data_IF_277429000446
#
_entry.id   IF_277429000446
#
_cell.length_a   1.000
_cell.length_b   1.000
_cell.length_c   1.000
_cell.angle_alpha   90.00
_cell.angle_beta   90.00
_cell.angle_gamma   90.00
#
_symmetry.space_group_name_H-M   'P 1'
#
loop_
_entity.id
_entity.type
_entity.pdbx_description
1 polymer ?
#
# COMPACT_ATOMS: atom_id res chain seq x y z
N UNK A 1 56.34 1.12 5.41
CA UNK A 1 55.71 1.12 6.15
C UNK A 1 54.27 -0.03 5.86
N UNK A 2 53.87 -1.34 6.51
CA UNK A 2 53.16 -2.24 6.36
C UNK A 2 52.11 -1.93 7.85
N UNK A 3 50.81 -1.21 7.94
CA UNK A 3 50.35 -1.08 9.10
C UNK A 3 50.03 -2.38 8.57
N UNK A 4 49.89 -2.93 10.04
CA UNK A 4 49.13 -4.20 10.33
C UNK A 4 47.95 -4.25 11.10
N UNK A 5 46.83 -4.89 9.93
CA UNK A 5 45.61 -4.50 10.74
C UNK A 5 45.61 -5.17 12.28
N UNK A 6 45.38 -4.92 13.35
CA UNK A 6 45.21 -5.64 14.11
C UNK A 6 43.68 -6.36 14.49
N UNK A 7 44.03 -7.35 15.77
CA UNK A 7 42.50 -7.58 16.60
C UNK A 7 42.10 -6.24 17.42
N UNK A 8 42.69 -6.01 17.54
CA UNK A 8 41.91 -4.80 18.63
C UNK A 8 41.37 -3.42 17.70
N UNK A 9 42.41 -3.19 16.68
CA UNK A 9 41.51 -2.46 15.65
C UNK A 9 40.28 -3.11 14.95
N UNK A 10 40.00 -4.36 14.31
CA UNK A 10 39.14 -4.88 13.81
C UNK A 10 37.82 -5.08 14.96
N UNK A 11 38.29 -5.44 16.08
CA UNK A 11 37.03 -5.10 17.13
C UNK A 11 36.90 -3.81 17.82
N UNK A 12 37.52 -2.55 17.75
CA UNK A 12 36.82 -1.09 17.77
C UNK A 12 36.17 -0.65 16.75
N UNK A 13 36.78 -1.25 15.30
CA UNK A 13 35.61 -0.76 14.34
C UNK A 13 34.38 -1.91 14.18
N UNK A 14 34.28 -2.95 14.65
CA UNK A 14 32.99 -3.81 15.06
C UNK A 14 31.95 -3.50 15.65
N UNK A 15 32.77 -2.96 17.21
CA UNK A 15 31.65 -2.09 18.14
C UNK A 15 31.15 -1.10 17.82
N UNK A 16 32.26 -0.04 17.87
CA UNK A 16 32.07 1.44 17.05
C UNK A 16 31.15 1.58 16.29
N UNK A 17 31.41 0.48 14.83
CA UNK A 17 30.29 0.72 13.82
C UNK A 17 28.54 0.24 14.17
N UNK A 18 28.83 -0.58 14.82
CA UNK A 18 27.75 -1.58 15.61
C UNK A 18 27.05 -0.78 16.16
N UNK A 19 27.37 -0.14 17.73
CA UNK A 19 26.59 1.20 18.24
C UNK A 19 26.07 2.56 17.17
N UNK A 20 27.20 2.80 16.69
CA UNK A 20 27.13 3.89 15.86
C UNK A 20 25.69 3.75 14.61
N UNK A 21 25.71 2.54 13.79
CA UNK A 21 24.13 2.14 13.21
C UNK A 21 23.30 1.65 14.30
N UNK A 22 23.22 1.10 15.35
CA UNK A 22 21.91 1.08 15.96
C UNK A 22 21.55 2.01 16.37
N UNK A 23 22.23 3.29 17.02
CA UNK A 23 21.95 4.70 17.25
C UNK A 23 21.03 5.42 15.83
N UNK A 24 21.68 5.25 14.89
CA UNK A 24 20.91 5.39 13.93
C UNK A 24 19.34 4.75 13.49
N UNK A 25 19.55 3.82 13.40
CA UNK A 25 18.33 2.73 13.64
C UNK A 25 16.93 3.47 14.81
N UNK A 26 17.65 3.49 15.88
CA UNK A 26 16.33 4.07 17.16
C UNK A 26 16.46 5.47 16.67
N UNK A 27 17.22 6.30 15.83
CA UNK A 27 16.86 7.87 15.44
C UNK A 27 15.44 7.65 14.21
N UNK A 28 15.93 6.68 13.35
CA UNK A 28 15.36 6.98 12.56
C UNK A 28 13.94 6.45 12.75
N UNK A 29 13.92 5.24 13.75
CA UNK A 29 12.61 4.50 14.35
C UNK A 29 11.48 5.46 14.78
N UNK A 30 12.50 6.19 16.23
CA UNK A 30 11.41 7.36 16.57
C UNK A 30 10.74 8.33 15.64
N UNK A 31 11.55 9.00 14.88
CA UNK A 31 11.46 9.85 13.19
C UNK A 31 10.30 9.30 12.66
N UNK A 32 9.95 7.75 12.78
CA UNK A 32 8.94 7.08 11.91
C UNK A 32 7.76 6.98 12.50
N UNK A 33 7.89 6.63 13.78
CA UNK A 33 6.95 6.10 15.07
C UNK A 33 6.13 7.89 15.35
N UNK A 34 6.62 9.03 14.75
CA UNK A 34 6.47 10.09 15.00
C UNK A 34 5.82 11.07 13.82
N UNK A 35 6.30 10.15 12.87
CA UNK A 35 5.89 11.02 11.21
C UNK A 35 4.46 9.95 10.85
N UNK A 36 4.40 8.97 11.13
CA UNK A 36 3.56 8.13 10.87
C UNK A 36 1.80 8.42 11.13
N UNK A 37 1.18 9.11 12.27
CA UNK A 37 0.48 9.25 12.58
C UNK A 37 -0.33 10.74 11.60
N UNK A 38 0.83 11.27 10.77
CA UNK A 38 0.25 12.84 10.10
C UNK A 38 0.34 12.33 8.82
N UNK A 39 0.36 11.05 8.14
CA UNK A 39 0.25 10.60 6.88
C UNK A 39 -0.71 9.54 6.57
N UNK A 40 -0.68 8.22 7.65
CA UNK A 40 -1.46 6.86 7.18
C UNK A 40 -2.83 7.29 7.86
N UNK A 41 -3.59 8.78 7.61
CA UNK A 41 -4.86 8.65 7.86
C UNK A 41 -5.49 7.65 8.69
N UNK A 42 -4.75 7.00 9.92
CA UNK A 42 -5.45 5.99 10.82
C UNK A 42 -6.73 6.77 11.86
N UNK A 43 -7.54 7.79 11.46
CA UNK A 43 -8.40 8.44 12.37
C UNK A 43 -9.23 7.46 11.26
N UNK A 44 -9.19 7.57 10.11
CA UNK A 44 -10.41 7.37 9.42
C UNK A 44 -10.25 6.15 9.35
N UNK A 45 -9.67 4.93 10.02
CA UNK A 45 -10.23 3.29 9.94
C UNK A 45 -11.41 3.00 10.83
N UNK A 46 -11.95 2.94 10.26
CA UNK A 46 -13.28 2.17 10.82
C UNK A 46 -13.62 0.47 10.45
N UNK A 47 -14.70 -0.24 10.84
CA UNK A 47 -14.40 -1.31 10.51
C UNK A 47 -15.13 -1.84 9.59
N UNK A 48 -15.33 -1.29 8.82
CA UNK A 48 -15.80 -1.51 6.95
C UNK A 48 -14.42 -1.29 6.32
N UNK A 49 -13.50 0.08 6.62
CA UNK A 49 -12.26 -0.20 6.44
C UNK A 49 -11.39 -1.23 6.68
N UNK A 50 -11.67 -1.85 7.34
CA UNK A 50 -10.99 -2.95 7.93
C UNK A 50 -11.41 -4.28 7.09
N UNK A 51 -13.18 -4.12 7.31
CA UNK A 51 -13.61 -5.36 6.35
C UNK A 51 -13.37 -5.55 5.08
N UNK A 52 -13.49 -4.28 4.23
CA UNK A 52 -12.62 -4.18 3.24
C UNK A 52 -11.42 -4.48 2.70
N UNK A 53 -10.31 -3.78 3.87
CA UNK A 53 -8.90 -4.54 3.38
C UNK A 53 -8.91 -6.06 3.92
N UNK A 54 -9.55 -6.61 4.46
CA UNK A 54 -9.72 -8.33 4.90
C UNK A 54 -9.99 -8.34 3.15
N UNK A 55 -11.40 -8.27 2.85
CA UNK A 55 -11.83 -8.48 1.60
C UNK A 55 -10.74 -8.32 0.53
N UNK A 56 -10.02 -7.31 0.08
CA UNK A 56 -9.18 -6.40 -0.54
C UNK A 56 -8.03 -7.95 -0.52
N UNK A 57 -7.33 -8.28 0.21
CA UNK A 57 -6.42 -9.24 0.81
C UNK A 57 -6.96 -10.94 0.55
N UNK A 58 -8.19 -11.32 0.62
CA UNK A 58 -8.74 -12.74 0.72
C UNK A 58 -9.44 -12.95 -0.74
N UNK A 59 -9.50 -11.70 -1.81
CA UNK A 59 -9.76 -12.21 -2.97
C UNK A 59 -8.28 -11.67 -4.11
N UNK A 60 -6.67 -11.91 -3.79
CA UNK A 60 -5.75 -11.45 -4.06
C UNK A 60 -6.01 -10.25 -4.89
N UNK A 61 -6.60 -9.22 -4.69
CA UNK A 61 -6.77 -7.99 -5.30
C UNK A 61 -5.24 -7.63 -5.57
N UNK A 62 -4.46 -7.78 -4.72
CA UNK A 62 -2.85 -7.06 -5.24
C UNK A 62 -2.42 -8.08 -5.93
N UNK A 63 -2.49 -9.25 -6.67
CA UNK A 63 -2.43 -10.01 -7.47
C UNK A 63 -2.43 -9.64 -9.11
N UNK A 64 -3.16 -8.79 -9.02
CA UNK A 64 -2.93 -7.67 -10.41
C UNK A 64 -3.07 -6.31 -10.36
N UNK A 65 -3.40 -5.85 -8.91
CA UNK A 65 -3.35 -4.16 -8.87
C UNK A 65 -2.31 -4.23 -8.12
N UNK A 66 -1.74 -2.86 -8.83
CA UNK A 66 -0.85 -2.04 -6.93
C UNK A 66 -1.49 -1.22 -6.66
N UNK A 67 -1.12 -1.35 -4.71
CA UNK A 67 -1.80 -0.49 -3.76
C UNK A 67 -1.04 0.33 -3.29
N UNK A 68 -1.19 1.86 -3.54
CA UNK A 68 0.44 2.34 -2.84
C UNK A 68 1.93 1.80 -3.17
N UNK A 69 2.25 2.01 -4.47
CA UNK A 69 3.16 1.11 -4.74
C UNK A 69 3.39 -0.41 -4.94
N UNK A 70 2.91 -1.27 -4.07
CA UNK A 70 2.99 -2.48 -3.70
C UNK A 70 1.57 -3.18 -4.41
N UNK A 71 2.42 -4.32 -5.01
CA UNK A 71 1.23 -5.61 -5.69
C UNK A 71 1.45 -5.86 -7.60
N UNK A 72 1.02 -6.12 -8.30
CA UNK A 72 1.18 -6.17 -9.43
C UNK A 72 0.51 -5.49 -10.39
N UNK A 73 1.74 -5.09 -11.59
CA UNK A 73 1.56 -4.07 -12.54
C UNK A 73 0.47 -5.02 -13.64
N UNK A 74 -0.44 -5.66 -13.56
CA UNK A 74 -1.38 -6.33 -14.45
C UNK A 74 -2.30 -5.26 -14.81
N UNK A 75 -2.91 -4.58 -13.27
CA UNK A 75 -4.25 -3.52 -13.78
C UNK A 75 -3.47 -2.59 -13.28
N UNK A 76 -4.55 -1.50 -13.20
CA UNK A 76 -3.45 0.27 -12.25
C UNK A 76 -3.89 0.00 -11.07
N UNK A 77 -3.12 1.20 -10.71
CA UNK A 77 -2.59 1.28 -9.23
C UNK A 77 -4.21 1.86 -8.64
N UNK A 78 -4.56 1.52 -7.49
CA UNK A 78 -5.58 1.70 -6.94
C UNK A 78 -5.59 2.96 -6.19
N UNK A 79 -4.32 3.27 -5.35
CA UNK A 79 -4.24 3.80 -4.42
C UNK A 79 -4.89 5.76 -4.41
N UNK A 80 -5.07 6.03 -5.88
CA UNK A 80 -6.17 7.34 -6.07
C UNK A 80 -7.44 6.68 -6.90
N UNK A 81 -8.15 6.05 -6.70
CA UNK A 81 -9.41 5.36 -7.43
C UNK A 81 -10.27 6.26 -7.09
N UNK A 82 -10.60 6.44 -5.27
CA UNK A 82 -11.34 7.24 -5.31
C UNK A 82 -11.60 8.64 -6.06
N UNK A 83 -10.81 9.25 -5.81
CA UNK A 83 -10.26 10.63 -6.64
C UNK A 83 -10.33 10.33 -8.16
N UNK A 84 -9.92 9.45 -9.15
CA UNK A 84 -10.49 9.38 -10.52
C UNK A 84 -11.47 9.35 -10.68
N UNK A 85 -12.07 8.41 -9.85
CA UNK A 85 -13.85 7.94 -9.45
C UNK A 85 -14.78 9.23 -10.16
N UNK A 86 -14.42 10.71 -9.41
CA UNK A 86 -15.33 11.52 -9.31
C UNK A 86 -15.45 11.80 -7.66
N UNK A 87 -14.41 11.18 -6.75
CA UNK A 87 -14.63 11.11 -5.34
C UNK A 87 -16.25 10.22 -4.92
N UNK A 88 -16.40 9.18 -5.84
CA UNK A 88 -17.67 8.51 -5.93
C UNK A 88 -17.26 6.87 -5.42
N UNK A 89 -18.00 6.78 -3.93
CA UNK A 89 -18.07 5.05 -3.53
C UNK A 89 -18.93 4.22 -4.98
N UNK A 90 -20.05 4.96 -4.65
CA UNK A 90 -21.27 4.35 -5.77
C UNK A 90 -19.57 3.64 -7.70
N UNK A 91 -19.66 4.98 -8.15
CA UNK A 91 -18.79 4.57 -9.33
C UNK A 91 -17.77 3.69 -9.35
N UNK A 92 -17.11 3.08 -8.12
CA UNK A 92 -16.04 2.41 -7.85
C UNK A 92 -17.13 0.88 -7.51
N UNK A 93 -18.20 0.85 -6.76
CA UNK A 93 -19.07 -0.21 -6.42
C UNK A 93 -19.40 -0.88 -8.12
N UNK A 94 -19.80 0.55 -8.76
CA UNK A 94 -20.81 0.02 -10.12
C UNK A 94 -19.77 -0.64 -11.06
N UNK A 95 -18.04 0.17 -11.28
CA UNK A 95 -17.21 -0.47 -11.95
C UNK A 95 -17.07 -2.18 -11.96
N UNK A 96 -16.80 -2.31 -10.40
CA UNK A 96 -16.66 -3.87 -9.81
C UNK A 96 -17.74 -4.87 -10.42
N UNK A 97 -18.87 -4.69 -9.88
CA UNK A 97 -20.35 -4.83 -10.26
C UNK A 97 -20.24 -5.37 -11.98
N UNK A 98 -19.80 -4.45 -12.65
CA UNK A 98 -20.37 -4.36 -14.38
C UNK A 98 -18.70 -5.24 -14.65
N UNK A 99 -18.19 -6.21 -14.22
CA UNK A 99 -16.88 -6.99 -14.61
C UNK A 99 -17.85 -8.38 -15.13
N UNK A 100 -17.42 -8.83 -16.17
CA UNK A 100 -17.83 -9.67 -17.21
C UNK A 100 -17.55 -10.92 -16.26
N UNK A 101 -18.66 -12.48 -16.05
CA UNK A 101 -18.22 -13.55 -15.07
C UNK A 101 -17.39 -14.31 -15.62
N UNK A 102 -17.74 -14.23 -16.67
CA UNK A 102 -16.52 -15.09 -17.87
C UNK A 102 -15.05 -14.45 -18.19
N UNK A 103 -14.76 -13.36 -17.62
CA UNK A 103 -13.59 -12.37 -17.86
C UNK A 103 -13.67 -12.30 -19.51
N UNK A 104 -13.00 -11.58 -19.79
CA UNK A 104 -12.88 -11.01 -21.40
C UNK A 104 -11.99 -11.74 -22.68
N UNK A 105 -12.35 -12.78 -23.95
CA UNK A 105 -11.76 -14.19 -23.83
C UNK A 105 -10.62 -13.27 -24.60
N UNK A 106 -9.42 -13.84 -24.61
CA UNK A 106 -8.35 -14.20 -25.08
C UNK A 106 -7.39 -12.76 -24.45
N UNK A 107 -7.42 -12.50 -23.25
CA UNK A 107 -6.69 -11.48 -22.91
C UNK A 107 -7.13 -11.89 -20.86
N UNK A 108 -6.05 -11.29 -19.88
CA UNK A 108 -6.53 -11.08 -18.68
C UNK A 108 -7.49 -9.71 -18.40
N UNK A 109 -8.64 -10.04 -17.33
CA UNK A 109 -9.32 -9.12 -17.34
C UNK A 109 -10.16 -9.76 -15.47
N UNK A 110 -10.40 -8.30 -15.39
CA UNK A 110 -10.35 -8.11 -13.57
C UNK A 110 -11.78 -9.50 -14.18
N UNK A 111 -12.20 -10.60 -12.89
CA UNK A 111 -13.42 -11.48 -13.22
C UNK A 111 -14.34 -10.69 -12.61
N UNK A 112 -15.86 -11.19 -12.05
CA UNK A 112 -16.45 -10.65 -10.97
C UNK A 112 -15.97 -11.34 -9.81
N UNK A 113 -16.44 -11.01 -8.93
CA UNK A 113 -16.26 -11.42 -7.66
C UNK A 113 -17.32 -11.80 -6.93
N UNK A 114 -18.57 -11.53 -7.60
CA UNK A 114 -19.98 -11.97 -6.67
C UNK A 114 -20.34 -11.32 -5.51
N UNK A 115 -19.72 -9.99 -5.22
CA UNK A 115 -19.51 -9.56 -4.06
C UNK A 115 -21.33 -9.17 -3.31
N UNK A 116 -21.83 -9.05 -2.44
CA UNK A 116 -22.62 -8.50 -2.05
C UNK A 116 -22.82 -6.90 -1.83
N UNK A 117 -23.83 -6.37 -1.58
CA UNK A 117 -23.89 -4.51 -1.45
C UNK A 117 -23.08 -4.30 -0.56
N UNK A 118 -23.32 -4.82 0.90
CA UNK A 118 -22.14 -4.52 1.58
C UNK A 118 -20.98 -4.80 1.73
N UNK A 119 -20.24 -5.71 1.08
CA UNK A 119 -18.95 -6.29 0.72
C UNK A 119 -18.72 -5.10 -0.02
N UNK A 120 -18.74 -4.73 -1.23
CA UNK A 120 -18.94 -4.08 -2.39
C UNK A 120 -18.80 -2.28 -1.99
N UNK A 121 -19.49 -2.02 -0.33
CA UNK A 121 -19.20 -0.83 0.52
C UNK A 121 -17.85 -0.99 0.77
N UNK A 122 -17.73 -1.90 1.87
CA UNK A 122 -16.63 -2.25 2.33
C UNK A 122 -15.17 -1.92 1.91
N UNK A 123 -15.00 -2.35 0.39
CA UNK A 123 -14.22 -2.65 -0.28
C UNK A 123 -14.13 -0.99 -1.30
N UNK A 124 -15.15 -0.12 -1.47
CA UNK A 124 -15.13 1.33 -1.51
C UNK A 124 -14.73 1.92 -0.42
N UNK A 125 -15.09 1.44 0.86
CA UNK A 125 -14.64 2.39 1.65
C UNK A 125 -13.09 2.62 2.11
N UNK A 126 -12.56 0.86 2.44
CA UNK A 126 -11.34 1.07 2.45
C UNK A 126 -10.54 1.31 1.21
N UNK A 127 -10.87 1.56 -0.50
CA UNK A 127 -9.85 2.38 -1.48
C UNK A 127 -10.32 3.68 -1.25
N UNK A 128 -11.40 4.14 -0.67
CA UNK A 128 -11.24 5.85 -0.19
C UNK A 128 -10.70 6.06 0.87
N UNK A 129 -10.24 5.15 2.16
CA UNK A 129 -9.37 5.76 3.06
C UNK A 129 -8.01 5.20 2.04
N UNK A 130 -7.61 4.40 1.58
CA UNK A 130 -6.38 4.55 0.63
C UNK A 130 -6.22 5.76 0.46
N UNK A 131 -6.99 6.48 -0.59
CA UNK A 131 -6.79 7.74 -1.25
C UNK A 131 -6.17 8.77 -0.50
N UNK A 132 -6.65 8.32 0.99
CA UNK A 132 -6.75 9.87 1.90
C UNK A 132 -5.07 9.55 2.42
N UNK A 133 -4.39 8.62 2.49
CA UNK A 133 -3.45 8.45 2.96
C UNK A 133 -2.12 9.45 2.10
N UNK A 134 -1.44 9.96 2.86
CA UNK A 134 -0.40 11.32 2.25
C UNK A 134 0.28 10.08 2.11
N UNK A 135 1.04 9.97 0.36
CA UNK A 135 2.04 9.74 0.13
C UNK A 135 3.15 11.03 -0.29
N UNK A 136 4.18 10.20 -1.03
CA UNK A 136 5.23 11.28 -1.57
C UNK A 136 4.42 12.04 -2.76
N UNK A 137 4.82 13.26 -2.91
CA UNK A 137 4.30 14.38 -3.37
C UNK A 137 3.94 14.29 -4.74
N UNK A 138 4.58 12.90 -5.65
CA UNK A 138 4.61 12.95 -6.87
C UNK A 138 3.73 11.72 -7.13
N UNK A 139 3.13 11.02 -5.82
CA UNK A 139 2.49 9.66 -5.95
C UNK A 139 0.88 9.67 -6.28
N UNK A 140 0.03 8.95 -7.34
CA UNK A 140 0.75 7.99 -7.98
C UNK A 140 1.69 8.69 -9.62
N UNK A 141 2.95 8.32 -9.93
CA UNK A 141 3.36 8.82 -11.05
C UNK A 141 2.84 8.83 -12.45
N UNK A 142 1.58 7.97 -12.21
CA UNK A 142 0.68 8.21 -13.30
C UNK A 142 -0.42 8.24 -12.36
N UNK A 143 -1.07 9.42 -12.85
CA UNK A 143 -2.80 9.83 -11.97
C UNK A 143 -4.25 8.97 -13.29
N UNK A 144 -3.27 8.20 -14.10
CA UNK A 144 -4.85 7.14 -14.09
C UNK A 144 -4.16 5.84 -14.28
N UNK A 145 -3.42 5.68 -13.10
CA UNK A 145 -2.98 4.27 -12.87
C UNK A 145 -2.53 3.65 -12.89
#
# INVERSE_FOLDING_TARGET
MRETFTKGMARNIYYGGSVFFFLVFIGLTVDTVQGLPKTDNRENISEEVAAGKRLWEHNNCLGCHTLLGEGAYFAPELGNVYTRYGESTEAIKGFIKSRPIDGIPGRRSMPQFNFSDQELEEIAQFLKYADGIKTARDWPPNIQG
#
